data_IF_693270537804
#
_entry.id   IF_693270537804
#
_cell.length_a   1.000
_cell.length_b   1.000
_cell.length_c   1.000
_cell.angle_alpha   90.00
_cell.angle_beta   90.00
_cell.angle_gamma   90.00
#
_symmetry.space_group_name_H-M   'P 1'
#
loop_
_entity.id
_entity.type
_entity.pdbx_description
1 polymer ?
#
# COMPACT_ATOMS: atom_id res chain seq x y z
N UNK A 1 38.81 6.42 -2.02
CA UNK A 1 37.60 6.58 -2.72
C UNK A 1 36.51 7.80 -2.17
N UNK A 2 36.50 8.41 -1.26
CA UNK A 2 35.96 9.47 -0.45
C UNK A 2 36.21 10.45 -1.54
N UNK A 3 37.54 10.98 -1.29
CA UNK A 3 38.53 12.10 -2.30
C UNK A 3 37.78 12.21 -3.58
N UNK A 4 38.03 11.27 -4.32
CA UNK A 4 37.29 10.63 -5.63
C UNK A 4 36.15 10.94 -5.44
N UNK A 5 34.63 10.74 -4.70
CA UNK A 5 34.15 11.03 -4.76
C UNK A 5 33.09 12.51 -4.28
N UNK A 6 33.94 13.28 -3.52
CA UNK A 6 33.89 14.75 -3.10
C UNK A 6 34.09 15.14 -4.78
N UNK A 7 35.10 14.71 -5.24
CA UNK A 7 35.50 15.39 -6.63
C UNK A 7 34.34 15.04 -7.80
N UNK A 8 33.37 13.81 -7.59
CA UNK A 8 32.65 13.29 -8.67
C UNK A 8 31.47 12.91 -8.09
N UNK A 9 30.17 13.81 -8.25
CA UNK A 9 29.08 13.90 -7.38
C UNK A 9 28.49 12.41 -7.95
N UNK A 10 28.52 11.46 -8.44
CA UNK A 10 28.01 10.12 -9.57
C UNK A 10 28.77 8.99 -8.54
N UNK A 11 29.80 9.36 -7.75
CA UNK A 11 30.47 8.29 -6.90
C UNK A 11 29.91 8.39 -5.72
N UNK A 12 29.55 9.88 -5.01
CA UNK A 12 28.53 9.78 -3.82
C UNK A 12 28.12 8.51 -3.42
N UNK A 13 26.96 8.24 -4.05
CA UNK A 13 25.90 7.19 -3.80
C UNK A 13 26.86 6.39 -3.72
N UNK A 14 27.63 5.46 -4.40
CA UNK A 14 28.25 4.19 -4.20
C UNK A 14 28.96 4.16 -3.05
N UNK A 15 29.66 5.71 -2.78
CA UNK A 15 30.09 5.47 -1.37
C UNK A 15 29.58 5.21 -0.13
N UNK A 16 28.51 6.20 0.33
CA UNK A 16 27.32 6.41 0.96
C UNK A 16 26.88 5.04 1.02
N UNK A 17 26.51 4.36 0.40
CA UNK A 17 25.85 2.97 0.58
C UNK A 17 26.61 1.55 0.83
N UNK A 18 27.79 1.60 0.13
CA UNK A 18 28.79 0.69 0.02
C UNK A 18 30.01 0.94 1.01
N UNK A 19 30.19 1.74 1.38
CA UNK A 19 31.29 1.80 2.11
C UNK A 19 30.99 2.13 3.78
N UNK A 20 29.70 3.49 3.75
CA UNK A 20 29.04 3.89 4.63
C UNK A 20 27.90 3.20 5.45
N UNK A 21 27.20 2.13 4.61
CA UNK A 21 25.57 1.77 4.53
C UNK A 21 24.93 2.64 5.06
N UNK A 22 24.61 3.84 4.44
CA UNK A 22 23.86 4.65 4.20
C UNK A 22 23.28 4.66 3.48
N UNK A 23 21.27 4.44 3.47
CA UNK A 23 20.60 4.41 2.32
C UNK A 23 20.87 6.08 2.05
N UNK A 24 21.11 5.72 0.34
CA UNK A 24 21.04 6.77 -0.53
C UNK A 24 19.85 6.77 -1.40
N UNK A 25 19.49 8.21 -1.56
CA UNK A 25 18.14 7.63 -2.37
C UNK A 25 18.96 8.51 -3.99
N UNK A 26 18.83 7.22 -4.77
CA UNK A 26 19.11 7.19 -6.15
C UNK A 26 18.35 9.00 -6.52
N UNK A 27 19.97 9.01 -7.43
CA UNK A 27 19.37 10.32 -8.03
C UNK A 27 18.36 10.81 -8.71
N UNK A 28 17.54 9.56 -9.60
CA UNK A 28 16.80 9.45 -10.18
C UNK A 28 15.52 9.01 -9.34
N UNK A 29 15.22 9.05 -8.25
CA UNK A 29 13.61 8.24 -7.59
C UNK A 29 13.41 9.72 -7.78
N UNK A 30 11.57 9.62 -7.54
CA UNK A 30 10.92 11.06 -7.50
C UNK A 30 10.72 11.69 -6.06
N UNK A 31 10.99 10.95 -5.30
CA UNK A 31 10.92 11.44 -3.94
C UNK A 31 12.11 11.17 -2.97
N UNK A 32 12.52 11.88 -2.32
CA UNK A 32 13.56 11.23 -1.02
C UNK A 32 13.20 10.83 -0.06
N UNK A 33 13.78 9.56 1.08
CA UNK A 33 13.53 9.17 1.55
C UNK A 33 12.44 10.13 3.19
N UNK A 34 13.27 11.39 3.31
CA UNK A 34 12.47 12.30 4.08
C UNK A 34 11.12 12.41 3.65
N UNK A 35 11.06 13.01 2.04
CA UNK A 35 9.76 13.23 1.40
C UNK A 35 8.77 12.19 1.87
N UNK A 36 9.02 10.76 1.94
CA UNK A 36 8.26 10.02 2.03
C UNK A 36 7.97 9.48 3.40
N UNK A 37 8.83 9.53 4.11
CA UNK A 37 8.88 9.30 5.56
C UNK A 37 8.18 10.25 6.21
N UNK A 38 6.81 9.68 6.28
CA UNK A 38 5.53 10.85 6.95
C UNK A 38 5.28 9.74 8.61
N UNK A 39 6.16 9.90 9.56
CA UNK A 39 5.85 9.64 11.25
C UNK A 39 4.11 9.82 11.43
N UNK A 40 3.46 10.95 10.73
CA UNK A 40 2.42 11.49 11.12
C UNK A 40 1.22 10.07 11.44
N UNK A 41 0.31 9.74 12.38
CA UNK A 41 -0.61 8.78 12.49
C UNK A 41 -2.05 9.30 12.50
N UNK A 42 -2.79 9.00 12.42
CA UNK A 42 -4.24 9.31 12.55
C UNK A 42 -5.42 7.90 13.07
N UNK A 43 -6.44 7.92 13.62
CA UNK A 43 -7.15 7.19 14.25
C UNK A 43 -8.35 7.62 12.72
N UNK A 44 -8.70 6.10 12.07
CA UNK A 44 -9.83 6.11 11.17
C UNK A 44 -11.37 6.75 11.46
N UNK A 45 -11.28 6.98 12.80
CA UNK A 45 -12.60 6.88 13.41
C UNK A 45 -12.80 8.55 13.42
N UNK A 46 -11.96 9.56 13.31
CA UNK A 46 -12.26 10.66 12.87
C UNK A 46 -12.85 11.15 11.64
N UNK A 47 -12.71 9.82 10.69
CA UNK A 47 -13.94 9.92 9.27
C UNK A 47 -14.94 9.55 9.42
N UNK A 48 -15.58 9.04 10.85
CA UNK A 48 -17.19 8.96 10.76
C UNK A 48 -17.83 9.55 9.75
N UNK A 49 -18.67 8.70 8.73
CA UNK A 49 -19.92 9.10 8.12
C UNK A 49 -19.33 10.20 6.64
N UNK A 50 -17.63 10.28 6.33
CA UNK A 50 -17.27 10.94 5.18
C UNK A 50 -17.22 10.03 4.27
N UNK A 51 -16.92 11.05 2.59
CA UNK A 51 -16.17 9.90 1.69
C UNK A 51 -14.98 9.51 1.50
N UNK A 52 -14.68 8.78 0.77
CA UNK A 52 -13.09 8.16 0.45
C UNK A 52 -12.93 8.17 -1.06
N UNK A 53 -12.29 8.03 -1.66
CA UNK A 53 -11.42 7.28 -2.64
C UNK A 53 -10.70 5.97 -2.13
N UNK A 54 -11.35 5.04 -3.22
CA UNK A 54 -10.95 3.65 -2.59
C UNK A 54 -9.91 3.36 -3.92
N UNK A 55 -8.71 2.01 -3.84
CA UNK A 55 -7.67 1.65 -4.45
C UNK A 55 -7.34 0.51 -4.48
N UNK A 56 -7.31 -0.49 -5.09
CA UNK A 56 -6.98 -1.63 -5.27
C UNK A 56 -5.70 -1.99 -5.90
N UNK A 57 -4.57 -2.51 -5.29
CA UNK A 57 -3.56 -3.71 -6.24
C UNK A 57 -4.11 -4.84 -5.67
N UNK A 58 -3.91 -6.10 -6.60
CA UNK A 58 -4.18 -7.35 -6.20
C UNK A 58 -3.43 -8.05 -7.21
N UNK A 59 -2.96 -8.91 -5.81
CA UNK A 59 -1.67 -10.07 -6.16
C UNK A 59 -2.42 -11.29 -6.33
N UNK A 60 -1.99 -12.54 -6.84
CA UNK A 60 -2.92 -13.61 -6.41
C UNK A 60 -1.75 -14.77 -5.78
N UNK A 61 -0.31 -14.14 -5.50
CA UNK A 61 0.25 -15.43 -4.44
C UNK A 61 1.36 -15.18 -4.11
N UNK A 62 2.25 -14.17 -5.14
CA UNK A 62 3.62 -13.89 -4.59
C UNK A 62 3.77 -12.21 -4.06
N UNK A 63 3.46 -11.28 -4.64
CA UNK A 63 3.11 -9.80 -4.32
C UNK A 63 2.18 -9.61 -3.26
N UNK A 64 2.43 -8.71 -2.33
CA UNK A 64 1.63 -8.14 -1.69
C UNK A 64 0.02 -7.21 -2.39
N UNK A 65 -1.19 -7.95 -2.10
CA UNK A 65 -2.33 -7.24 -2.21
C UNK A 65 -2.22 -6.09 -1.33
N UNK A 66 -2.40 -5.03 -1.63
CA UNK A 66 -3.16 -3.92 -1.49
C UNK A 66 -4.07 -3.09 -1.50
N UNK A 67 -5.06 -2.57 -0.08
CA UNK A 67 -5.86 -1.62 -0.52
C UNK A 67 -6.09 -0.39 -0.14
N UNK A 68 -6.51 0.62 -0.27
CA UNK A 68 -6.43 1.64 0.33
C UNK A 68 -7.66 3.00 0.15
N UNK A 69 -7.97 3.72 1.20
CA UNK A 69 -8.57 4.86 0.89
C UNK A 69 -7.85 5.85 1.16
N UNK A 70 -8.22 7.06 0.04
CA UNK A 70 -7.73 8.31 0.41
C UNK A 70 -8.97 9.32 0.44
N UNK A 71 -8.44 9.92 1.94
CA UNK A 71 -9.61 10.64 3.08
C UNK A 71 -9.32 12.20 2.65
N UNK A 72 -10.72 13.27 3.14
CA UNK A 72 -9.69 14.47 3.10
C UNK A 72 -10.46 15.25 4.65
N UNK A 73 -10.11 15.92 5.21
CA UNK A 73 -10.68 16.37 6.27
C UNK A 73 -11.13 17.63 5.94
N UNK A 74 -12.91 17.60 5.96
CA UNK A 74 -13.39 18.65 5.28
C UNK A 74 -13.26 20.11 5.88
N UNK A 75 -12.14 20.68 6.98
CA UNK A 75 -11.93 21.92 7.29
C UNK A 75 -10.90 22.57 6.69
N UNK A 76 -9.67 21.54 6.96
CA UNK A 76 -8.48 21.59 6.72
C UNK A 76 -7.67 21.31 5.23
N UNK A 77 -8.60 20.43 4.50
CA UNK A 77 -8.18 19.81 3.47
C UNK A 77 -6.97 18.85 3.34
N UNK A 78 -6.70 18.59 4.35
CA UNK A 78 -5.72 17.72 4.86
C UNK A 78 -5.96 16.16 4.16
N UNK A 79 -5.48 15.51 3.19
CA UNK A 79 -5.56 14.57 2.77
C UNK A 79 -4.47 13.38 3.65
N UNK A 80 -5.24 12.07 4.19
CA UNK A 80 -5.36 11.19 4.77
C UNK A 80 -4.86 9.80 3.90
N UNK A 81 -4.13 9.00 4.33
CA UNK A 81 -4.28 8.01 3.48
C UNK A 81 -4.21 6.38 4.28
N UNK A 82 -5.13 6.16 4.74
CA UNK A 82 -5.58 4.33 5.15
C UNK A 82 -5.18 3.22 4.30
N UNK A 83 -4.50 2.35 4.70
CA UNK A 83 -4.09 1.22 4.10
C UNK A 83 -4.33 -0.08 4.76
N UNK A 84 -4.27 -1.24 3.86
CA UNK A 84 -4.46 -2.59 4.66
C UNK A 84 -3.40 -3.47 3.50
N UNK A 85 -2.70 -4.32 3.91
CA UNK A 85 -2.02 -4.82 2.92
C UNK A 85 -2.44 -6.37 3.36
N UNK A 86 -2.40 -7.50 2.31
CA UNK A 86 -2.35 -8.87 2.81
C UNK A 86 -1.48 -10.04 1.75
N UNK A 87 -1.01 -11.22 2.73
CA UNK A 87 -0.29 -12.06 1.95
C UNK A 87 -0.67 -13.44 2.86
N UNK A 88 -0.70 -14.62 1.62
CA UNK A 88 -1.05 -15.90 2.01
C UNK A 88 -0.50 -16.29 3.36
N UNK A 89 -1.33 -17.13 3.95
CA UNK A 89 -0.33 -17.49 5.39
C UNK A 89 0.82 -18.49 5.26
N UNK A 90 0.20 -19.90 4.04
CA UNK A 90 1.17 -20.91 3.93
C UNK A 90 2.59 -20.55 3.74
N UNK A 91 3.45 -19.14 3.09
CA UNK A 91 4.29 -19.11 3.30
C UNK A 91 4.57 -18.01 3.69
N UNK A 92 4.41 -17.13 4.84
CA UNK A 92 4.54 -15.91 5.31
C UNK A 92 5.84 -16.13 6.49
N UNK A 93 6.30 -16.98 6.92
CA UNK A 93 7.35 -16.85 7.63
C UNK A 93 8.44 -17.44 6.97
N UNK A 94 9.05 -17.83 5.95
CA UNK A 94 9.30 -17.98 4.81
C UNK A 94 9.55 -16.72 4.42
N UNK A 95 8.77 -16.28 4.18
CA UNK A 95 8.76 -14.72 3.37
C UNK A 95 9.61 -13.59 4.25
N UNK A 96 9.40 -13.65 5.58
CA UNK A 96 10.42 -12.48 6.72
C UNK A 96 12.06 -13.43 6.69
N UNK A 97 11.84 -14.59 6.95
CA UNK A 97 13.13 -15.15 6.60
C UNK A 97 13.98 -14.84 5.29
N UNK A 98 13.14 -15.27 4.57
CA UNK A 98 14.10 -14.99 3.14
C UNK A 98 14.20 -13.67 2.34
N UNK A 99 13.12 -12.73 2.49
CA UNK A 99 13.03 -11.59 1.82
C UNK A 99 13.81 -10.72 2.89
N UNK A 100 14.22 -10.70 4.02
CA UNK A 100 14.33 -9.58 4.85
C UNK A 100 13.74 -8.23 5.27
N UNK A 101 12.08 -8.88 4.91
CA UNK A 101 11.18 -7.62 5.02
C UNK A 101 10.25 -7.84 6.56
N UNK A 102 9.97 -6.97 7.23
CA UNK A 102 9.94 -6.93 8.38
C UNK A 102 8.23 -7.42 8.26
N UNK A 103 7.76 -8.56 7.82
CA UNK A 103 6.62 -8.51 7.52
C UNK A 103 5.46 -8.81 9.04
N UNK A 104 5.95 -9.64 10.05
CA UNK A 104 6.14 -9.77 11.33
C UNK A 104 5.63 -8.70 11.84
N UNK A 105 6.63 -7.42 11.81
CA UNK A 105 6.32 -6.47 12.64
C UNK A 105 5.28 -5.60 12.38
N UNK A 106 5.13 -5.52 10.60
CA UNK A 106 3.58 -4.87 10.25
C UNK A 106 2.56 -5.89 10.49
N UNK A 107 2.17 -7.28 10.61
CA UNK A 107 1.11 -8.19 11.29
C UNK A 107 0.86 -7.66 12.55
N UNK A 108 1.80 -7.43 13.82
CA UNK A 108 2.03 -6.79 14.92
C UNK A 108 1.22 -5.74 15.07
N UNK A 109 1.43 -4.61 14.11
CA UNK A 109 1.18 -3.58 13.92
C UNK A 109 -0.44 -3.50 13.51
N UNK A 110 -0.90 -4.26 12.78
CA UNK A 110 -2.33 -4.25 12.36
C UNK A 110 -2.17 -3.69 11.19
N UNK A 111 -0.75 -3.29 10.07
CA UNK A 111 -0.77 -2.98 8.91
C UNK A 111 -1.26 -3.97 7.92
N UNK A 112 -0.97 -5.51 8.14
CA UNK A 112 -1.03 -6.69 7.73
C UNK A 112 -1.66 -7.50 8.10
N UNK A 113 -2.54 -8.19 7.06
CA UNK A 113 -3.54 -9.52 7.53
C UNK A 113 -3.02 -10.55 6.48
N UNK A 114 -3.43 -12.17 7.14
CA UNK A 114 -3.02 -13.11 6.32
C UNK A 114 -4.18 -13.48 5.86
N UNK A 115 -4.60 -14.21 4.40
CA UNK A 115 -5.38 -14.77 3.84
C UNK A 115 -4.65 -16.17 4.82
N UNK A 116 -5.87 -17.21 4.40
CA UNK A 116 -5.83 -18.39 4.80
C UNK A 116 -5.31 -19.34 3.42
N UNK A 117 -4.10 -20.08 3.86
CA UNK A 117 -3.61 -21.17 2.22
C UNK A 117 -2.66 -20.50 2.02
N UNK A 118 -2.90 -20.81 0.49
CA UNK A 118 -1.10 -20.49 -0.47
C UNK A 118 -1.93 -19.19 -1.13
N UNK A 119 -3.04 -18.70 -1.23
CA UNK A 119 -3.26 -17.80 -1.94
C UNK A 119 -3.65 -16.33 -1.45
N UNK A 120 -3.71 -15.03 -2.21
CA UNK A 120 -4.47 -14.30 -1.72
C UNK A 120 -6.12 -14.76 -1.90
N UNK A 121 -7.45 -14.34 -0.96
CA UNK A 121 -9.01 -14.43 -1.18
C UNK A 121 -9.04 -13.32 -1.18
N UNK A 122 -9.76 -12.62 -2.34
CA UNK A 122 -10.03 -11.61 -2.37
C UNK A 122 -11.45 -10.97 -1.59
N UNK A 123 -12.28 -12.34 -1.36
CA UNK A 123 -13.54 -11.53 -0.24
C UNK A 123 -12.69 -11.06 0.64
N UNK A 124 -11.46 -11.54 1.34
CA UNK A 124 -10.79 -10.76 2.51
C UNK A 124 -10.87 -9.20 2.39
N UNK A 125 -10.09 -9.16 0.80
CA UNK A 125 -10.45 -7.12 0.64
C UNK A 125 -11.54 -6.81 0.73
N UNK A 126 -12.96 -7.65 0.46
CA UNK A 126 -14.22 -6.89 0.15
C UNK A 126 -14.45 -7.25 1.67
N UNK A 127 -14.16 -8.14 2.37
CA UNK A 127 -14.67 -7.80 4.03
C UNK A 127 -13.90 -6.09 4.51
N UNK A 128 -12.55 -6.03 4.25
CA UNK A 128 -11.92 -4.96 4.88
C UNK A 128 -13.07 -3.49 4.34
N UNK A 129 -12.92 -3.79 2.97
CA UNK A 129 -13.69 -2.25 2.12
C UNK A 129 -14.95 -2.18 2.58
N UNK A 130 -15.65 -3.50 3.24
CA UNK A 130 -17.25 -3.26 4.26
C UNK A 130 -17.54 -3.17 6.11
N UNK A 131 -15.79 -3.56 6.18
CA UNK A 131 -15.74 -3.31 7.67
C UNK A 131 -15.53 -1.70 7.59
N UNK A 132 -14.76 -0.96 7.07
CA UNK A 132 -14.49 0.64 6.65
C UNK A 132 -16.09 1.28 6.76
N UNK A 133 -17.04 0.72 5.77
CA UNK A 133 -18.01 1.10 5.10
C UNK A 133 -19.18 1.33 6.85
N UNK A 134 -19.18 -0.34 7.17
CA UNK A 134 -20.30 -0.22 8.59
C UNK A 134 -19.61 -0.01 9.81
N UNK A 135 -18.39 -0.12 10.11
CA UNK A 135 -17.92 0.10 11.60
C UNK A 135 -17.62 1.51 11.59
N UNK A 136 -16.53 1.80 10.17
CA UNK A 136 -16.13 3.35 10.36
C UNK A 136 -17.14 4.44 9.62
N UNK A 137 -18.19 3.97 9.10
CA UNK A 137 -18.97 4.82 8.19
C UNK A 137 -18.13 5.63 7.16
N UNK A 138 -17.21 5.34 6.62
CA UNK A 138 -16.13 5.92 5.75
C UNK A 138 -17.22 5.14 3.95
N UNK A 139 -17.36 6.02 3.34
CA UNK A 139 -18.15 5.21 2.16
C UNK A 139 -17.24 5.56 1.52
N UNK A 140 -16.43 4.88 0.29
CA UNK A 140 -15.65 4.78 -0.95
C UNK A 140 -17.00 5.51 -2.40
N UNK A 141 -16.72 6.66 -2.78
CA UNK A 141 -17.39 7.01 -4.05
C UNK A 141 -17.41 6.32 -5.18
N UNK A 142 -15.73 5.99 -5.42
CA UNK A 142 -15.22 4.86 -6.19
C UNK A 142 -13.90 4.61 -5.54
N UNK A 143 -13.62 2.78 -6.28
CA UNK A 143 -12.52 2.21 -5.95
C UNK A 143 -12.19 1.85 -7.77
N UNK A 144 -10.73 2.12 -7.85
CA UNK A 144 -9.82 2.06 -8.68
C UNK A 144 -9.10 0.71 -8.38
N UNK A 145 -8.96 -0.23 -9.78
CA UNK A 145 -8.55 -1.38 -9.37
C UNK A 145 -7.41 -1.40 -10.90
N UNK A 146 -6.54 -1.92 -11.05
CA UNK A 146 -6.02 -2.76 -11.80
C UNK A 146 -6.96 -4.16 -12.59
N UNK A 147 -7.19 -3.93 -13.87
CA UNK A 147 -7.71 -4.97 -14.41
C UNK A 147 -7.53 -6.20 -14.55
N UNK A 148 -6.17 -6.58 -14.40
CA UNK A 148 -5.49 -7.91 -14.00
C UNK A 148 -5.94 -8.94 -13.46
N UNK A 149 -6.51 -10.15 -13.49
CA UNK A 149 -7.07 -10.98 -12.57
C UNK A 149 -8.77 -10.79 -11.91
N UNK A 150 -8.80 -9.55 -11.53
CA UNK A 150 -10.13 -9.01 -10.79
C UNK A 150 -11.36 -9.04 -10.98
N UNK A 151 -11.71 -9.38 -12.01
CA UNK A 151 -13.31 -9.99 -12.93
C UNK A 151 -14.04 -10.40 -11.85
N UNK A 152 -13.93 -10.77 -10.71
CA UNK A 152 -14.46 -12.07 -10.12
C UNK A 152 -15.10 -11.15 -8.77
N UNK A 153 -13.96 -10.81 -8.68
CA UNK A 153 -13.81 -9.38 -7.41
C UNK A 153 -14.72 -8.27 -7.68
N UNK A 154 -14.60 -7.85 -9.28
CA UNK A 154 -15.40 -6.47 -8.88
C UNK A 154 -17.12 -7.31 -8.88
N UNK A 155 -17.62 -8.55 -9.76
CA UNK A 155 -18.35 -8.55 -9.59
C UNK A 155 -19.27 -8.81 -8.16
N UNK A 156 -18.05 -9.51 -7.26
CA UNK A 156 -18.68 -9.39 -5.73
C UNK A 156 -18.93 -7.83 -5.50
N UNK A 157 -17.87 -6.58 -5.44
CA UNK A 157 -17.67 -5.98 -4.80
C UNK A 157 -18.98 -5.22 -5.37
N UNK A 158 -19.62 -5.16 -6.88
CA UNK A 158 -20.81 -4.78 -6.98
C UNK A 158 -21.58 -4.76 -6.36
N UNK A 159 -21.74 -6.06 -5.95
CA UNK A 159 -22.90 -6.97 -5.63
C UNK A 159 -23.29 -6.33 -4.26
N UNK A 160 -22.33 -5.81 -3.51
CA UNK A 160 -22.05 -4.84 -2.14
C UNK A 160 -22.52 -3.66 -2.14
N UNK A 161 -22.64 -3.08 -4.01
CA UNK A 161 -22.99 -1.70 -4.10
C UNK A 161 -21.45 -0.85 -4.29
N UNK A 162 -20.53 -1.14 -4.27
CA UNK A 162 -19.37 -0.57 -4.41
C UNK A 162 -19.45 -0.07 -5.86
N UNK A 163 -18.84 1.27 -6.31
CA UNK A 163 -18.48 1.65 -7.50
C UNK A 163 -17.42 1.67 -7.72
N UNK A 164 -16.99 0.40 -9.27
CA UNK A 164 -15.70 -0.06 -9.19
C UNK A 164 -15.36 0.44 -10.54
N UNK A 165 -13.85 1.60 -10.76
CA UNK A 165 -13.41 1.54 -11.71
C UNK A 165 -12.00 1.08 -11.93
N UNK A 166 -11.97 1.20 -13.47
CA UNK A 166 -10.70 0.09 -14.23
C UNK A 166 -9.80 1.50 -14.16
N UNK A 167 -8.78 1.37 -13.33
CA UNK A 167 -7.26 1.74 -13.99
C UNK A 167 -6.67 1.13 -14.88
N UNK A 168 -6.14 2.05 -15.95
CA UNK A 168 -5.11 1.20 -17.10
C UNK A 168 -4.01 1.62 -16.93
N UNK A 169 -3.34 1.02 -16.59
CA UNK A 169 -2.11 1.23 -16.45
C UNK A 169 -0.95 1.23 -18.11
N UNK A 170 -0.37 2.42 -17.97
CA UNK A 170 0.70 2.29 -19.43
C UNK A 170 0.75 3.90 -19.93
N UNK A 171 1.28 3.89 -21.13
CA UNK A 171 1.63 5.01 -21.69
C UNK A 171 0.98 5.77 -22.28
N UNK A 172 -0.40 5.90 -22.67
CA UNK A 172 -1.66 6.43 -22.72
C UNK A 172 -2.48 7.19 -21.73
N UNK A 173 -2.11 7.17 -20.42
CA UNK A 173 -2.85 7.88 -19.45
C UNK A 173 -1.85 8.80 -19.09
#
# INVERSE_FOLDING_TARGET
KVERAKKNPKDISGVLTKDFNIRDTISSAWLTFDDINNPETFDISMFKNCYAIGGADLSITTDLTAATLLLMDKETHKRYVHQMYWLPYDNFEKRVYHEKIPYDKWLERGLLRLCNGNSINYSDITAWFLEMLNEYGVTPLWIYYDSYSAKYWVEEMEQYGFKMVRCIQGART
#
